data_IF_559574499266
#
_entry.id   IF_559574499266
#
_cell.length_a   1.000
_cell.length_b   1.000
_cell.length_c   1.000
_cell.angle_alpha   90.00
_cell.angle_beta   90.00
_cell.angle_gamma   90.00
#
_symmetry.space_group_name_H-M   'P 1'
#
loop_
_entity.id
_entity.type
_entity.pdbx_description
1 polymer ?
#
# COMPACT_ATOMS: atom_id res chain seq x y z
N UNK A 1 39.17 49.74 -8.20
CA UNK A 1 38.46 48.16 -8.07
C UNK A 1 37.04 48.61 -7.55
N UNK A 2 36.49 47.91 -8.32
CA UNK A 2 35.33 47.40 -7.83
C UNK A 2 33.87 46.23 -8.04
N UNK A 3 33.28 46.03 -6.94
CA UNK A 3 33.09 44.17 -6.79
C UNK A 3 32.13 44.19 -7.39
N UNK A 4 32.05 43.14 -8.85
CA UNK A 4 31.30 43.42 -9.66
C UNK A 4 29.71 42.35 -9.10
N UNK A 5 29.82 42.60 -7.84
CA UNK A 5 27.99 41.51 -7.14
C UNK A 5 27.72 43.38 -6.64
N UNK A 6 27.98 43.94 -5.65
CA UNK A 6 27.68 44.90 -4.82
C UNK A 6 28.00 46.03 -6.09
N UNK A 7 28.60 46.61 -6.31
CA UNK A 7 29.01 47.31 -7.22
C UNK A 7 30.04 48.78 -6.49
N UNK A 8 29.97 48.23 -5.36
CA UNK A 8 30.59 49.36 -4.75
C UNK A 8 32.43 49.05 -4.82
N UNK A 9 32.84 50.17 -4.47
CA UNK A 9 34.46 51.07 -4.66
C UNK A 9 35.22 50.70 -3.61
N UNK A 10 36.44 50.86 -3.75
CA UNK A 10 37.78 50.73 -2.53
C UNK A 10 37.34 51.88 -1.82
N UNK A 11 36.73 52.78 -2.28
CA UNK A 11 36.74 53.91 -1.20
C UNK A 11 34.78 54.36 -1.04
N UNK A 12 34.18 53.09 -1.18
CA UNK A 12 32.88 52.82 0.13
C UNK A 12 33.04 51.75 1.17
N UNK A 13 34.28 51.14 1.16
CA UNK A 13 34.68 50.21 2.00
C UNK A 13 36.24 49.85 1.82
N UNK A 14 37.12 50.56 2.65
CA UNK A 14 38.38 50.41 2.83
C UNK A 14 38.87 49.22 3.48
N UNK A 15 37.95 48.71 4.22
CA UNK A 15 38.40 47.67 5.25
C UNK A 15 38.24 46.09 4.85
N UNK A 16 37.15 46.15 3.22
CA UNK A 16 36.87 44.95 2.69
C UNK A 16 38.01 43.97 1.98
N UNK A 17 37.71 42.35 2.20
CA UNK A 17 39.02 41.81 1.82
C UNK A 17 38.67 41.72 0.13
N UNK A 18 39.77 41.94 -0.65
CA UNK A 18 38.94 41.63 -2.24
C UNK A 18 40.39 40.73 -2.83
N UNK A 19 39.43 39.93 -3.57
CA UNK A 19 39.42 38.68 -4.18
C UNK A 19 39.90 38.92 -5.45
N UNK A 20 40.41 37.76 -6.39
CA UNK A 20 40.48 37.77 -8.31
C UNK A 20 40.63 36.09 -8.55
N UNK A 21 39.11 35.59 -8.25
CA UNK A 21 39.26 34.35 -8.38
C UNK A 21 39.47 33.82 -9.49
N UNK A 22 38.98 34.66 -10.63
CA UNK A 22 39.23 34.14 -12.12
C UNK A 22 39.71 34.95 -12.77
N UNK A 23 39.72 34.57 -14.35
CA UNK A 23 40.88 35.14 -15.20
C UNK A 23 40.25 36.13 -15.81
N UNK A 24 39.01 37.14 -16.09
CA UNK A 24 38.63 38.15 -16.42
C UNK A 24 39.28 39.22 -16.30
N UNK A 25 39.09 40.31 -17.34
CA UNK A 25 39.70 41.43 -17.05
C UNK A 25 39.44 42.68 -16.80
N UNK A 26 40.01 43.64 -16.71
CA UNK A 26 39.65 45.26 -15.99
C UNK A 26 39.23 45.05 -14.40
N UNK A 27 38.07 45.79 -14.42
CA UNK A 27 37.45 45.79 -12.91
C UNK A 27 36.46 44.43 -12.66
N UNK A 28 36.23 44.06 -13.56
CA UNK A 28 35.12 42.62 -13.55
C UNK A 28 36.16 41.55 -12.56
N UNK A 29 37.14 41.49 -12.82
CA UNK A 29 38.29 40.11 -11.66
C UNK A 29 37.94 40.41 -10.31
N UNK A 30 37.69 41.70 -9.80
CA UNK A 30 37.52 42.08 -8.45
C UNK A 30 36.25 42.12 -7.57
N UNK A 31 36.25 40.98 -6.92
CA UNK A 31 35.14 41.17 -5.94
C UNK A 31 35.42 40.71 -4.38
N UNK A 32 34.69 41.21 -3.08
CA UNK A 32 34.76 40.89 -1.76
C UNK A 32 34.97 39.84 -1.57
N UNK A 33 35.36 39.01 -0.60
CA UNK A 33 35.64 37.80 -0.06
C UNK A 33 34.33 37.39 0.07
N UNK A 34 33.66 38.17 1.10
CA UNK A 34 31.87 38.58 1.82
C UNK A 34 30.75 38.03 0.80
N UNK A 35 31.11 38.72 -0.40
CA UNK A 35 29.80 38.86 -1.40
C UNK A 35 30.61 37.87 -2.12
N UNK A 36 31.60 37.14 -2.73
CA UNK A 36 32.15 35.96 -3.38
C UNK A 36 31.51 34.91 -2.54
N UNK A 37 31.78 34.65 -1.28
CA UNK A 37 31.02 33.63 -0.27
C UNK A 37 29.41 33.46 -0.63
N UNK A 38 28.95 34.21 -0.21
CA UNK A 38 27.33 34.51 -0.72
C UNK A 38 26.73 33.74 -1.81
N UNK A 39 27.47 34.73 -2.52
CA UNK A 39 26.75 34.15 -4.18
C UNK A 39 27.55 32.50 -4.31
N UNK A 40 28.49 32.04 -3.69
CA UNK A 40 28.86 30.20 -3.98
C UNK A 40 27.63 29.94 -3.20
N UNK A 41 27.49 30.26 -1.96
CA UNK A 41 26.49 29.42 -1.03
C UNK A 41 25.68 29.63 -2.11
N UNK A 42 24.67 30.71 -2.50
CA UNK A 42 24.05 30.85 -3.37
C UNK A 42 23.40 29.53 -4.39
N UNK A 43 24.84 29.55 -4.89
CA UNK A 43 25.14 28.49 -6.31
C UNK A 43 24.99 26.91 -6.06
N UNK A 44 25.76 26.68 -4.79
CA UNK A 44 25.67 25.56 -3.81
C UNK A 44 24.27 24.78 -3.00
N UNK A 45 23.47 25.43 -2.70
CA UNK A 45 22.40 25.42 -2.41
C UNK A 45 22.48 24.09 -1.10
N UNK A 46 23.55 24.51 -0.19
CA UNK A 46 23.59 23.49 0.68
C UNK A 46 24.74 22.45 0.23
N UNK A 47 25.17 22.15 -0.84
CA UNK A 47 25.89 20.74 -1.43
C UNK A 47 27.41 21.45 -1.82
N UNK A 48 28.23 21.26 -0.57
CA UNK A 48 29.39 22.00 -0.64
C UNK A 48 30.47 21.43 -1.77
N UNK A 49 30.16 20.27 -2.05
CA UNK A 49 31.04 19.79 -3.18
C UNK A 49 30.47 19.86 -4.84
N UNK A 50 29.42 20.62 -4.61
CA UNK A 50 29.39 21.52 -5.97
C UNK A 50 30.15 22.75 -6.69
N UNK A 51 30.85 22.17 -8.06
CA UNK A 51 32.10 23.63 -8.38
C UNK A 51 30.78 24.62 -8.91
N UNK A 52 31.45 25.40 -8.55
CA UNK A 52 31.16 26.97 -8.85
C UNK A 52 32.14 27.58 -9.76
N UNK A 53 31.68 27.89 -10.83
CA UNK A 53 32.89 28.86 -12.05
C UNK A 53 31.88 30.05 -12.26
N UNK A 54 32.99 30.90 -12.94
CA UNK A 54 32.82 32.54 -13.03
C UNK A 54 31.69 32.40 -13.82
N UNK A 55 30.60 33.49 -13.91
CA UNK A 55 29.25 33.25 -15.14
C UNK A 55 30.18 34.32 -16.43
N UNK A 56 31.45 34.37 -16.18
CA UNK A 56 32.02 35.35 -17.44
C UNK A 56 32.49 34.73 -18.61
N UNK A 57 33.75 34.23 -17.42
CA UNK A 57 35.19 33.49 -18.43
C UNK A 57 34.90 31.83 -17.88
N UNK A 58 33.81 31.12 -17.44
CA UNK A 58 33.98 30.13 -16.91
C UNK A 58 35.02 29.42 -15.93
N UNK A 59 35.92 29.93 -15.29
CA UNK A 59 36.65 30.20 -14.87
C UNK A 59 36.64 29.18 -13.42
N UNK A 60 36.85 27.82 -13.43
CA UNK A 60 36.13 26.97 -11.75
C UNK A 60 37.10 27.95 -10.64
N UNK A 61 35.92 28.10 -9.62
CA UNK A 61 36.58 28.75 -8.16
C UNK A 61 37.75 27.40 -7.56
N UNK A 62 38.84 27.85 -7.00
CA UNK A 62 39.47 27.34 -6.26
C UNK A 62 38.97 27.71 -4.50
N UNK A 63 37.45 26.96 -4.25
CA UNK A 63 37.48 26.76 -2.80
C UNK A 63 38.05 25.98 -1.99
N UNK A 64 38.99 26.30 -1.11
CA UNK A 64 39.33 25.36 0.03
C UNK A 64 38.73 25.77 1.68
N UNK A 65 38.17 24.31 1.92
CA UNK A 65 38.06 24.07 3.49
C UNK A 65 38.50 23.72 4.51
N UNK A 66 38.35 24.39 5.64
CA UNK A 66 39.35 24.27 6.91
C UNK A 66 39.27 22.61 6.87
N UNK A 67 39.98 22.18 7.59
CA UNK A 67 39.69 20.84 8.43
C UNK A 67 39.05 20.72 8.94
N UNK A 68 38.04 19.74 9.06
CA UNK A 68 37.18 19.42 10.37
C UNK A 68 38.21 18.75 11.35
N UNK A 69 37.79 19.03 12.49
CA UNK A 69 38.59 18.51 13.27
C UNK A 69 37.90 17.22 13.95
N UNK A 70 38.79 16.52 14.59
CA UNK A 70 38.55 14.85 15.05
C UNK A 70 37.07 14.21 15.52
N UNK A 71 36.74 15.46 16.07
CA UNK A 71 35.37 15.11 16.59
C UNK A 71 34.47 14.94 15.26
N UNK A 72 34.26 16.15 14.61
CA UNK A 72 33.44 16.16 13.68
C UNK A 72 33.29 14.97 12.43
N UNK A 73 34.94 14.44 12.13
CA UNK A 73 34.66 13.59 11.23
C UNK A 73 34.14 12.13 11.93
N UNK A 74 34.33 11.96 12.87
CA UNK A 74 33.88 10.48 13.64
C UNK A 74 32.03 11.00 13.75
N UNK A 75 31.75 12.00 13.97
CA UNK A 75 30.31 12.58 13.67
C UNK A 75 29.80 12.81 12.25
N UNK A 76 30.75 13.05 11.24
CA UNK A 76 30.23 12.17 9.44
C UNK A 76 30.40 11.08 9.42
N UNK A 77 31.44 10.15 9.88
CA UNK A 77 31.42 8.65 9.81
C UNK A 77 29.91 8.07 10.87
N UNK A 78 29.69 8.33 11.68
CA UNK A 78 28.95 8.01 12.39
C UNK A 78 27.17 8.51 11.61
N UNK A 79 27.12 9.60 10.76
CA UNK A 79 26.21 9.78 10.29
C UNK A 79 25.64 9.08 8.87
N UNK A 80 27.37 8.98 8.37
CA UNK A 80 27.13 8.18 6.88
C UNK A 80 26.39 6.96 7.13
N UNK A 81 27.08 6.31 8.54
CA UNK A 81 27.05 4.81 8.72
C UNK A 81 25.14 4.63 9.19
N UNK A 82 24.99 5.40 9.91
CA UNK A 82 23.48 5.58 10.38
C UNK A 82 22.83 5.49 9.27
N UNK A 83 22.46 6.56 8.17
CA UNK A 83 22.11 7.00 7.10
C UNK A 83 22.08 5.28 5.75
N UNK A 84 22.68 4.77 5.94
CA UNK A 84 22.92 3.70 5.34
C UNK A 84 22.50 2.44 6.33
N UNK A 85 22.43 2.52 7.26
CA UNK A 85 21.73 1.03 8.16
C UNK A 85 20.25 1.07 8.30
N UNK A 86 20.07 2.84 8.92
CA UNK A 86 18.28 2.87 8.98
C UNK A 86 17.87 2.32 8.00
N UNK A 87 17.46 2.09 6.54
CA UNK A 87 16.80 1.57 5.90
C UNK A 87 16.99 -0.46 6.13
N UNK A 88 17.64 -0.54 6.57
CA UNK A 88 17.57 -2.08 6.17
C UNK A 88 16.93 -2.47 8.08
N UNK A 89 17.95 -1.32 9.06
CA UNK A 89 16.65 -1.65 10.38
C UNK A 89 15.69 -1.55 9.89
N UNK A 90 15.01 -0.34 9.38
CA UNK A 90 13.52 -0.49 9.30
C UNK A 90 12.88 -1.55 8.35
N UNK A 91 13.58 -1.89 7.60
CA UNK A 91 13.08 -2.60 6.53
C UNK A 91 13.00 -4.05 7.55
N UNK A 92 13.85 -4.74 8.62
CA UNK A 92 14.14 -5.97 9.07
C UNK A 92 13.00 -5.78 10.26
N UNK A 93 12.52 -4.31 11.20
CA UNK A 93 11.96 -4.46 12.11
C UNK A 93 10.46 -4.25 11.44
N UNK A 94 10.00 -3.45 10.38
CA UNK A 94 8.84 -3.97 9.69
C UNK A 94 8.46 -5.58 9.37
N UNK A 95 9.25 -6.38 8.54
CA UNK A 95 9.31 -7.81 8.34
C UNK A 95 9.00 -8.53 9.66
N UNK A 96 10.05 -8.38 10.64
CA UNK A 96 9.87 -8.87 11.91
C UNK A 96 8.29 -8.49 12.29
N UNK A 97 7.29 -7.37 12.36
CA UNK A 97 6.24 -7.14 12.84
C UNK A 97 5.52 -8.03 12.17
N UNK A 98 5.42 -8.17 10.92
CA UNK A 98 4.28 -8.45 10.26
C UNK A 98 4.48 -10.38 10.15
N UNK A 99 5.67 -10.72 10.45
CA UNK A 99 5.95 -12.28 11.20
C UNK A 99 5.54 -12.57 12.34
N UNK A 100 5.89 -11.85 13.68
CA UNK A 100 5.44 -11.82 14.62
C UNK A 100 3.76 -11.86 14.57
N UNK A 101 3.24 -10.47 13.91
CA UNK A 101 1.59 -10.62 14.10
C UNK A 101 1.20 -11.45 13.09
N UNK A 102 1.89 -12.36 11.91
CA UNK A 102 1.17 -13.69 11.31
C UNK A 102 1.48 -14.70 12.18
N UNK A 103 2.16 -15.18 13.06
CA UNK A 103 2.59 -16.35 13.76
C UNK A 103 1.29 -16.03 15.23
N UNK A 104 1.26 -14.93 15.71
CA UNK A 104 0.38 -14.45 17.09
C UNK A 104 -0.99 -14.92 16.34
N UNK A 105 -1.34 -14.47 15.48
CA UNK A 105 -2.95 -14.47 14.83
C UNK A 105 -3.19 -15.99 14.32
N UNK A 106 -2.17 -16.70 13.46
CA UNK A 106 -2.33 -18.08 13.73
C UNK A 106 -2.60 -18.82 14.78
N UNK A 107 -1.72 -18.43 16.07
CA UNK A 107 -2.11 -19.30 16.86
C UNK A 107 -3.48 -19.05 17.87
N UNK A 108 -3.54 -17.92 17.79
CA UNK A 108 -5.59 -17.35 18.03
C UNK A 108 -6.26 -18.25 17.38
N UNK A 109 -5.95 -18.46 16.05
CA UNK A 109 -6.80 -19.49 15.34
C UNK A 109 -7.49 -20.48 15.50
N UNK A 110 -5.57 -21.27 15.61
CA UNK A 110 -5.77 -22.87 16.43
C UNK A 110 -6.51 -22.86 17.45
N UNK A 111 -6.88 -21.80 18.46
CA UNK A 111 -7.25 -21.89 19.68
C UNK A 111 -8.69 -21.43 19.52
N UNK A 112 -9.14 -20.71 18.52
CA UNK A 112 -10.45 -20.27 18.30
C UNK A 112 -11.00 -21.84 17.14
N UNK A 113 -10.41 -23.04 16.37
CA UNK A 113 -11.14 -23.62 15.90
C UNK A 113 -11.00 -25.02 16.58
N UNK A 114 -10.01 -25.26 17.18
CA UNK A 114 -9.93 -26.42 17.85
C UNK A 114 -10.20 -26.46 19.13
N UNK A 115 -10.44 -25.78 19.95
CA UNK A 115 -10.48 -25.19 21.27
C UNK A 115 -9.58 -24.69 21.95
N UNK A 116 -9.61 -24.11 23.52
CA UNK A 116 -8.39 -23.50 23.88
C UNK A 116 -7.39 -24.84 24.56
N UNK A 117 -8.15 -25.54 24.84
CA UNK A 117 -7.04 -26.70 26.23
C UNK A 117 -6.31 -27.90 24.86
N UNK A 118 -6.84 -28.63 23.61
CA UNK A 118 -6.61 -28.89 22.71
C UNK A 118 -6.16 -28.38 21.84
N UNK A 119 -6.28 -26.94 21.39
CA UNK A 119 -5.44 -26.31 20.60
C UNK A 119 -3.61 -26.15 21.12
N UNK A 120 -3.91 -25.52 22.93
CA UNK A 120 -2.35 -25.59 23.60
C UNK A 120 -1.88 -27.10 23.58
N UNK A 121 -2.69 -28.17 23.73
CA UNK A 121 -2.32 -29.26 24.15
C UNK A 121 -1.21 -29.67 22.43
N UNK A 122 -1.71 -29.56 20.95
CA UNK A 122 -1.63 -29.34 19.84
C UNK A 122 -0.71 -28.38 19.47
N UNK A 123 -0.20 -27.37 20.13
CA UNK A 123 0.71 -26.36 20.22
C UNK A 123 2.02 -27.34 20.34
N UNK A 124 2.04 -27.64 21.96
CA UNK A 124 2.43 -27.86 22.74
C UNK A 124 3.61 -28.92 22.34
N UNK A 125 2.95 -30.26 22.08
CA UNK A 125 3.52 -31.36 20.74
C UNK A 125 3.89 -31.47 19.71
N UNK A 126 3.51 -30.30 19.05
CA UNK A 126 4.32 -29.73 17.77
C UNK A 126 5.78 -29.09 17.02
N UNK A 127 6.11 -29.99 16.80
CA UNK A 127 7.68 -29.33 16.14
C UNK A 127 7.98 -28.27 16.35
N UNK A 128 9.18 -27.44 17.16
CA UNK A 128 9.22 -26.15 16.79
C UNK A 128 9.23 -25.29 15.74
N UNK A 129 9.53 -26.36 14.65
CA UNK A 129 9.69 -25.49 13.16
C UNK A 129 8.16 -25.75 12.47
N UNK A 130 7.73 -26.89 12.99
CA UNK A 130 6.06 -26.36 12.11
C UNK A 130 5.09 -25.18 12.64
N UNK A 131 5.55 -25.15 14.01
CA UNK A 131 4.96 -24.00 15.01
C UNK A 131 5.49 -22.86 14.17
N UNK A 132 6.69 -22.69 13.85
CA UNK A 132 7.65 -21.32 12.92
C UNK A 132 7.00 -21.28 11.18
N UNK A 133 6.81 -22.35 11.16
CA UNK A 133 6.57 -22.05 9.40
C UNK A 133 4.91 -22.50 9.84
N UNK A 134 3.93 -23.01 10.27
CA UNK A 134 2.55 -23.52 10.10
C UNK A 134 1.62 -22.07 10.64
N UNK A 135 2.57 -21.88 11.57
CA UNK A 135 0.97 -20.56 12.48
C UNK A 135 0.84 -19.76 11.56
N UNK A 136 2.31 -18.70 10.91
CA UNK A 136 2.49 -17.71 9.62
C UNK A 136 1.62 -17.74 8.50
N UNK A 137 1.49 -19.57 8.26
CA UNK A 137 0.62 -19.62 6.85
C UNK A 137 -0.70 -19.57 6.75
N UNK A 138 -1.43 -19.98 8.29
CA UNK A 138 -2.54 -19.92 7.97
C UNK A 138 -3.19 -18.32 7.78
N UNK A 139 -2.97 -17.12 8.24
CA UNK A 139 -3.60 -16.13 7.74
C UNK A 139 -3.00 -16.00 6.03
N UNK A 140 -1.79 -15.99 5.44
CA UNK A 140 -1.67 -16.34 4.37
C UNK A 140 -2.68 -16.72 3.73
N UNK A 141 -2.65 -18.18 4.05
CA UNK A 141 -4.22 -19.41 3.40
C UNK A 141 -5.43 -18.86 3.25
N UNK A 142 -5.59 -17.91 4.61
CA UNK A 142 -6.91 -17.36 4.69
C UNK A 142 -7.07 -16.18 3.29
N UNK A 143 -6.00 -15.47 3.36
CA UNK A 143 -5.87 -13.90 2.51
C UNK A 143 -6.11 -14.64 1.01
N UNK A 144 -5.65 -15.72 0.47
CA UNK A 144 -5.34 -16.72 -0.80
C UNK A 144 -6.22 -17.15 -1.02
N UNK A 145 -7.00 -17.58 0.12
CA UNK A 145 -8.36 -18.13 -0.35
C UNK A 145 -9.41 -16.98 -0.47
N UNK A 146 -9.58 -15.84 -0.11
CA UNK A 146 -10.19 -15.20 -0.27
C UNK A 146 -10.19 -13.95 -1.46
N UNK A 147 -8.62 -14.03 -2.30
CA UNK A 147 -9.02 -13.67 -3.22
C UNK A 147 -9.35 -14.89 -4.74
N UNK A 148 -9.94 -16.16 -4.16
CA UNK A 148 -10.55 -16.87 -4.69
C UNK A 148 -12.24 -16.02 -5.43
N UNK A 149 -12.52 -15.63 -6.74
CA UNK A 149 -13.67 -15.24 -6.64
C UNK A 149 -14.69 -16.16 -7.37
N UNK A 150 -14.56 -17.24 -6.71
CA UNK A 150 -15.76 -18.54 -6.56
C UNK A 150 -17.24 -18.08 -7.21
N UNK A 151 -17.17 -16.94 -7.01
CA UNK A 151 -18.53 -16.46 -7.20
C UNK A 151 -18.95 -16.39 -8.56
N UNK A 152 -18.08 -15.34 -9.07
CA UNK A 152 -17.97 -15.22 -10.06
C UNK A 152 -17.83 -16.03 -11.61
N UNK A 153 -17.10 -17.14 -10.98
CA UNK A 153 -17.25 -18.60 -11.93
C UNK A 153 -18.66 -19.67 -11.97
N UNK A 154 -19.17 -20.00 -10.53
CA UNK A 154 -20.54 -19.81 -10.25
C UNK A 154 -21.66 -19.36 -11.20
N UNK A 155 -22.18 -17.43 -10.94
CA UNK A 155 -22.44 -16.90 -12.04
C UNK A 155 -22.65 -17.08 -13.12
N UNK A 156 -20.98 -17.30 -13.76
CA UNK A 156 -21.03 -17.78 -15.27
C UNK A 156 -21.62 -18.96 -15.78
N UNK A 157 -21.04 -20.39 -15.04
CA UNK A 157 -22.11 -21.83 -14.62
C UNK A 157 -23.70 -21.20 -14.98
N UNK A 158 -23.79 -20.63 -13.80
CA UNK A 158 -25.40 -20.36 -13.71
C UNK A 158 -25.91 -19.48 -14.89
N UNK A 159 -25.56 -18.44 -15.66
CA UNK A 159 -26.26 -17.79 -16.58
C UNK A 159 -26.08 -19.27 -17.90
N UNK A 160 -25.14 -19.42 -18.17
CA UNK A 160 -24.74 -20.95 -19.14
C UNK A 160 -25.68 -21.67 -19.56
N UNK A 161 -26.52 -22.31 -18.26
CA UNK A 161 -27.29 -22.90 -17.59
C UNK A 161 -28.38 -22.98 -17.80
N UNK A 162 -29.04 -21.39 -17.16
CA UNK A 162 -30.39 -20.97 -16.87
C UNK A 162 -31.15 -20.74 -17.75
N UNK A 163 -30.88 -20.49 -19.69
CA UNK A 163 -31.39 -20.51 -20.32
C UNK A 163 -32.22 -21.73 -20.62
N UNK A 164 -31.66 -22.91 -19.60
CA UNK A 164 -32.08 -24.21 -20.08
C UNK A 164 -33.38 -24.55 -18.82
N UNK A 165 -33.22 -23.92 -17.43
CA UNK A 165 -34.26 -24.05 -16.72
C UNK A 165 -34.78 -22.73 -16.45
N UNK A 166 -35.85 -23.14 -17.51
CA UNK A 166 -37.40 -22.12 -17.02
C UNK A 166 -38.14 -22.25 -15.76
N UNK A 167 -37.69 -23.60 -15.09
CA UNK A 167 -38.60 -23.91 -14.37
C UNK A 167 -38.60 -23.20 -12.65
N UNK A 168 -37.54 -22.74 -12.39
CA UNK A 168 -36.89 -21.94 -11.70
C UNK A 168 -37.56 -20.19 -11.34
N UNK A 169 -38.69 -19.55 -12.67
CA UNK A 169 -39.26 -18.77 -12.95
C UNK A 169 -40.21 -18.59 -11.89
N UNK A 170 -41.04 -19.46 -11.57
CA UNK A 170 -41.67 -19.91 -10.54
C UNK A 170 -41.16 -18.88 -9.12
N UNK A 171 -40.05 -19.55 -8.71
CA UNK A 171 -39.66 -19.12 -7.28
C UNK A 171 -38.86 -17.85 -6.97
N UNK A 172 -38.35 -17.33 -8.72
CA UNK A 172 -37.60 -15.94 -8.52
C UNK A 172 -38.28 -15.65 -10.04
N UNK A 173 -38.82 -14.24 -9.52
CA UNK A 173 -39.21 -13.85 -11.21
C UNK A 173 -38.51 -12.87 -11.81
N UNK A 174 -38.24 -12.98 -13.02
CA UNK A 174 -37.19 -12.64 -14.08
C UNK A 174 -36.15 -13.61 -14.31
N UNK A 175 -36.23 -14.54 -13.66
CA UNK A 175 -34.85 -15.87 -14.39
C UNK A 175 -35.50 -16.28 -15.29
N UNK A 176 -34.81 -16.47 -16.57
CA UNK A 176 -35.00 -17.19 -18.10
C UNK A 176 -35.60 -15.97 -19.02
N UNK A 177 -36.17 -15.29 -18.77
CA UNK A 177 -36.37 -13.48 -19.53
C UNK A 177 -34.92 -13.07 -20.36
N UNK A 178 -35.29 -13.01 -21.98
CA UNK A 178 -34.56 -12.99 -22.84
C UNK A 178 -33.97 -11.31 -22.15
N UNK A 179 -32.92 -11.49 -22.12
CA UNK A 179 -32.05 -10.04 -21.57
C UNK A 179 -31.92 -8.91 -22.82
N UNK A 180 -32.39 -7.68 -22.77
CA UNK A 180 -32.73 -6.91 -23.95
C UNK A 180 -31.36 -6.47 -24.47
N UNK A 181 -30.36 -6.68 -23.21
CA UNK A 181 -28.54 -6.18 -23.36
C UNK A 181 -27.82 -6.90 -22.45
N UNK A 182 -26.51 -6.45 -23.39
CA UNK A 182 -25.22 -7.16 -22.25
C UNK A 182 -24.94 -6.46 -21.18
N UNK A 183 -25.01 -5.85 -19.76
CA UNK A 183 -24.31 -4.46 -19.20
C UNK A 183 -22.80 -4.66 -19.27
N UNK A 184 -22.43 -3.44 -19.01
CA UNK A 184 -20.71 -3.55 -19.32
C UNK A 184 -20.16 -4.12 -17.68
N UNK A 185 -19.47 -5.12 -17.71
CA UNK A 185 -18.56 -5.69 -16.52
C UNK A 185 -17.83 -4.49 -15.75
N UNK A 186 -18.27 -4.51 -14.15
CA UNK A 186 -17.44 -3.56 -13.62
C UNK A 186 -16.11 -4.21 -13.78
N UNK A 187 -14.72 -3.15 -13.66
CA UNK A 187 -13.48 -3.12 -13.67
C UNK A 187 -13.00 -3.45 -12.32
N UNK A 188 -12.70 -4.68 -12.10
CA UNK A 188 -12.10 -4.76 -10.76
C UNK A 188 -10.93 -4.14 -10.40
N UNK A 189 -10.74 -2.91 -10.93
CA UNK A 189 -9.13 -2.46 -10.93
C UNK A 189 -9.43 -1.09 -9.98
N UNK A 190 -10.11 -0.72 -9.86
CA UNK A 190 -10.40 0.71 -8.59
C UNK A 190 -11.36 0.25 -7.52
N UNK A 191 -10.05 0.14 -6.10
CA UNK A 191 -10.10 0.22 -4.95
C UNK A 191 -8.76 -0.12 -4.04
N UNK A 192 -8.19 0.78 -3.62
CA UNK A 192 -7.61 0.36 -2.41
C UNK A 192 -8.45 -0.01 -1.03
N UNK A 193 -9.61 0.32 -1.53
CA UNK A 193 -10.82 -0.36 -0.28
C UNK A 193 -11.02 -1.55 -0.08
N UNK A 194 -10.87 -2.16 -1.79
CA UNK A 194 -10.84 -3.94 -1.92
C UNK A 194 -9.73 -4.56 -0.77
N UNK A 195 -8.72 -4.29 -0.93
CA UNK A 195 -7.48 -4.63 -0.33
C UNK A 195 -7.70 -4.87 1.49
N UNK A 196 -8.28 -4.13 2.03
CA UNK A 196 -8.58 -3.65 3.42
C UNK A 196 -9.47 -4.42 3.60
N UNK A 197 -10.54 -4.60 2.17
CA UNK A 197 -12.23 -5.28 2.63
C UNK A 197 -11.41 -7.23 2.23
N UNK A 198 -10.35 -6.96 1.84
CA UNK A 198 -10.19 -8.52 1.49
C UNK A 198 -8.99 -9.05 2.35
N UNK A 199 -8.06 -8.43 3.44
CA UNK A 199 -7.43 -8.83 4.75
C UNK A 199 -8.49 -9.04 5.40
N UNK A 200 -9.52 -7.86 5.83
CA UNK A 200 -10.16 -8.00 7.63
C UNK A 200 -11.51 -8.91 7.29
N UNK A 201 -11.67 -9.40 5.96
CA UNK A 201 -12.67 -10.56 5.89
C UNK A 201 -12.14 -11.62 5.70
N UNK A 202 -11.11 -11.78 5.72
CA UNK A 202 -10.35 -13.08 5.94
C UNK A 202 -9.88 -13.34 7.06
N UNK A 203 -9.55 -12.47 7.56
CA UNK A 203 -9.10 -12.48 9.07
C UNK A 203 -10.40 -12.83 10.30
N UNK A 204 -11.12 -12.12 9.62
CA UNK A 204 -12.30 -12.38 10.78
C UNK A 204 -13.61 -13.91 9.92
N UNK A 205 -12.86 -14.40 9.26
CA UNK A 205 -13.49 -15.47 8.82
C UNK A 205 -13.34 -17.14 10.15
N UNK A 206 -12.24 -16.84 10.35
CA UNK A 206 -12.05 -17.99 11.55
C UNK A 206 -13.17 -18.20 12.81
N UNK A 207 -13.49 -16.33 12.95
CA UNK A 207 -14.23 -16.31 14.39
C UNK A 207 -15.89 -16.76 13.44
N UNK A 208 -15.91 -16.09 12.31
CA UNK A 208 -17.81 -16.16 11.72
C UNK A 208 -17.88 -17.79 11.68
N UNK A 209 -16.57 -18.71 10.95
CA UNK A 209 -17.10 -19.97 10.70
C UNK A 209 -17.10 -20.59 12.43
N UNK A 210 -16.66 -20.29 13.72
CA UNK A 210 -16.65 -20.80 15.02
C UNK A 210 -18.05 -20.21 15.54
N UNK A 211 -18.38 -19.39 14.84
CA UNK A 211 -20.04 -19.15 15.81
C UNK A 211 -20.91 -19.70 15.22
N UNK A 212 -20.56 -19.35 13.35
CA UNK A 212 -22.09 -20.39 12.46
C UNK A 212 -21.89 -21.93 12.95
N UNK A 213 -20.78 -22.38 13.17
CA UNK A 213 -20.56 -24.03 13.41
C UNK A 213 -21.41 -24.14 15.31
N UNK A 214 -21.42 -23.52 16.12
CA UNK A 214 -21.82 -23.58 17.32
C UNK A 214 -23.31 -23.52 17.16
N UNK A 215 -23.84 -22.36 16.00
CA UNK A 215 -25.29 -22.38 15.99
C UNK A 215 -25.97 -23.27 15.08
N UNK A 216 -25.40 -23.49 14.16
CA UNK A 216 -25.87 -24.46 13.54
C UNK A 216 -25.55 -26.29 13.14
N UNK A 217 -24.61 -26.46 13.73
CA UNK A 217 -24.33 -27.44 14.02
C UNK A 217 -23.77 -28.31 15.66
N UNK A 218 -24.63 -27.66 16.06
CA UNK A 218 -24.36 -28.08 17.89
C UNK A 218 -24.31 -29.34 18.27
N UNK A 219 -24.81 -30.09 17.37
CA UNK A 219 -25.08 -31.72 17.65
C UNK A 219 -23.33 -32.52 17.22
N UNK A 220 -22.60 -31.71 16.68
CA UNK A 220 -21.08 -32.40 16.08
C UNK A 220 -19.91 -32.06 17.81
N UNK A 221 -19.99 -33.26 17.77
CA UNK A 221 -18.95 -33.22 19.47
C UNK A 221 -17.55 -32.87 19.20
N UNK A 222 -16.98 -32.72 17.82
CA UNK A 222 -15.85 -32.29 17.63
C UNK A 222 -15.57 -30.42 17.17
N UNK A 223 -14.95 -29.98 18.14
CA UNK A 223 -15.06 -28.91 17.67
C UNK A 223 -14.29 -27.78 16.98
N UNK A 224 -13.54 -28.68 15.56
CA UNK A 224 -12.52 -28.75 14.81
C UNK A 224 -13.78 -29.15 13.18
N UNK A 225 -14.49 -30.22 13.41
CA UNK A 225 -15.28 -30.37 12.30
C UNK A 225 -16.43 -29.73 12.56
N UNK A 226 -16.96 -28.85 13.80
CA UNK A 226 -18.54 -27.94 13.71
C UNK A 226 -17.64 -26.74 13.17
N UNK A 227 -16.46 -26.54 13.44
CA UNK A 227 -16.28 -25.34 12.66
C UNK A 227 -15.57 -25.23 11.26
N UNK A 228 -15.13 -26.12 10.71
CA UNK A 228 -15.02 -26.35 9.29
C UNK A 228 -16.44 -26.21 8.65
N UNK A 229 -17.39 -26.84 9.15
CA UNK A 229 -18.75 -27.20 8.86
C UNK A 229 -19.72 -25.77 8.61
N UNK A 230 -19.85 -25.32 10.10
CA UNK A 230 -19.87 -23.95 10.13
C UNK A 230 -19.32 -22.50 9.12
N UNK A 231 -17.76 -22.75 8.41
CA UNK A 231 -17.53 -22.43 8.06
C UNK A 231 -17.78 -22.68 6.03
N UNK A 232 -18.31 -24.09 5.73
CA UNK A 232 -18.66 -24.07 4.54
C UNK A 232 -20.12 -23.47 4.61
N UNK A 233 -20.81 -23.85 5.58
CA UNK A 233 -21.86 -23.14 5.48
C UNK A 233 -22.24 -21.86 5.64
N UNK A 234 -21.18 -21.13 6.10
CA UNK A 234 -20.83 -19.86 5.60
C UNK A 234 -20.73 -19.20 4.51
N UNK A 235 -19.74 -19.61 3.40
CA UNK A 235 -19.24 -19.58 2.77
C UNK A 235 -20.55 -19.74 1.33
N UNK A 236 -21.56 -20.80 1.69
CA UNK A 236 -22.26 -21.32 0.90
C UNK A 236 -23.85 -20.39 0.82
N UNK A 237 -24.02 -19.98 2.25
CA UNK A 237 -25.20 -19.00 2.45
C UNK A 237 -24.85 -17.59 1.54
N UNK A 238 -23.43 -16.77 2.19
CA UNK A 238 -22.96 -15.64 1.84
C UNK A 238 -23.07 -15.79 0.04
N UNK A 239 -22.60 -16.74 -0.07
CA UNK A 239 -22.33 -17.04 -1.81
C UNK A 239 -23.61 -16.92 -2.95
N UNK A 240 -24.28 -17.45 -2.10
CA UNK A 240 -25.82 -17.67 -2.57
C UNK A 240 -26.75 -16.77 -2.71
N UNK A 241 -26.46 -15.78 -1.35
CA UNK A 241 -26.90 -14.27 -1.65
C UNK A 241 -26.04 -13.56 -2.24
N UNK A 242 -25.09 -13.63 -2.95
CA UNK A 242 -23.87 -12.58 -3.18
C UNK A 242 -24.24 -12.53 -4.75
N UNK A 243 -24.35 -13.75 -4.99
CA UNK A 243 -24.94 -14.45 -6.43
C UNK A 243 -26.20 -14.06 -6.72
N UNK A 244 -27.21 -13.93 -5.85
CA UNK A 244 -28.82 -13.89 -6.26
C UNK A 244 -28.45 -12.29 -6.26
N UNK A 245 -28.04 -11.51 -5.54
CA UNK A 245 -27.75 -10.13 -5.76
C UNK A 245 -27.29 -9.66 -6.69
N UNK A 246 -26.30 -10.30 -7.19
CA UNK A 246 -25.52 -9.93 -8.48
C UNK A 246 -26.49 -10.01 -9.70
N UNK A 247 -26.95 -10.93 -9.39
CA UNK A 247 -27.91 -11.20 -10.79
C UNK A 247 -29.77 -10.14 -10.84
N UNK A 248 -30.23 -10.18 -9.77
CA UNK A 248 -30.84 -8.80 -9.08
C UNK A 248 -30.80 -7.92 -9.80
N UNK A 249 -29.14 -7.08 -9.43
CA UNK A 249 -28.65 -6.22 -10.24
C UNK A 249 -28.82 -6.08 -11.52
N UNK A 250 -28.11 -7.57 -11.69
CA UNK A 250 -28.01 -7.43 -13.53
C UNK A 250 -28.92 -7.10 -14.09
N UNK A 251 -29.78 -7.86 -13.83
CA UNK A 251 -31.58 -7.55 -14.52
C UNK A 251 -31.83 -6.03 -14.41
N UNK A 252 -31.99 -5.84 -12.60
CA UNK A 252 -32.48 -4.01 -13.17
C UNK A 252 -31.49 -3.55 -14.19
N UNK A 253 -30.02 -3.77 -14.27
CA UNK A 253 -29.17 -2.84 -15.12
C UNK A 253 -29.51 -3.09 -16.99
N UNK A 254 -29.95 -4.53 -17.14
CA UNK A 254 -30.54 -4.26 -18.44
C UNK A 254 -31.92 -4.08 -18.71
N UNK A 255 -32.49 -3.86 -17.91
CA UNK A 255 -34.02 -3.16 -17.90
C UNK A 255 -34.11 -1.76 -17.71
N UNK A 256 -32.41 -1.18 -17.62
CA UNK A 256 -33.01 0.41 -17.75
C UNK A 256 -33.24 1.18 -18.61
N UNK A 257 -34.49 1.70 -18.56
CA UNK A 257 -34.68 2.74 -19.73
C UNK A 257 -34.45 4.11 -19.56
N UNK A 258 -33.44 4.72 -20.24
CA UNK A 258 -33.07 6.14 -20.01
C UNK A 258 -34.46 6.87 -20.68
N UNK A 259 -35.25 8.04 -19.72
CA UNK A 259 -36.59 8.47 -20.24
C UNK A 259 -35.67 9.82 -21.22
N UNK A 260 -36.51 10.33 -21.67
CA UNK A 260 -36.56 11.48 -22.78
C UNK A 260 -36.41 12.59 -21.80
N UNK A 261 -36.18 13.60 -22.01
CA UNK A 261 -35.89 14.89 -21.08
C UNK A 261 -37.47 15.15 -21.47
N UNK A 262 -38.19 15.68 -20.37
CA UNK A 262 -39.51 16.49 -20.60
C UNK A 262 -39.41 17.78 -21.59
N UNK A 263 -40.01 17.59 -22.67
CA UNK A 263 -39.97 19.27 -23.63
C UNK A 263 -41.18 20.15 -22.53
N UNK A 264 -40.72 20.94 -22.19
CA UNK A 264 -41.24 21.46 -21.70
C UNK A 264 -42.47 22.26 -22.53
N UNK A 265 -43.64 21.43 -22.97
CA UNK A 265 -44.99 21.80 -23.89
C UNK A 265 -45.16 23.28 -23.42
N UNK A 266 -44.63 23.97 -24.35
CA UNK A 266 -44.95 25.92 -23.37
C UNK A 266 -44.37 26.80 -24.53
N UNK A 267 -45.12 26.81 -25.51
CA UNK A 267 -46.03 27.73 -26.31
C UNK A 267 -46.89 27.55 -27.01
#
# INVERSE_FOLDING_TARGET
RSCWVCFATDEDDRTAEWVRPCRCRGSTKWVHQTCLQRWVDEKQRGNSTARVACPQCNAEYLIVFPKLGPVVYVLDLADRLISKACPFAAAGIMVGSIYWTAVTYGAVTVMQVVGHKEGLDVMERADPLFLLIGLPTIPVMLILGKMIRWEDYVLRLWRKYSNKLQILNSIFPGIGCPVPRIPAEANPLADHVSATRILCGALVFPTIATIVGKLMFSSVNSNLQRTILGGIAFVAIKGAFKVYFKQQQYLRQAHRKILNYPEQEGA
#
